data_IF_488581315781
#
_entry.id   IF_488581315781
#
_cell.length_a   1.000
_cell.length_b   1.000
_cell.length_c   1.000
_cell.angle_alpha   90.00
_cell.angle_beta   90.00
_cell.angle_gamma   90.00
#
_symmetry.space_group_name_H-M   'P 1'
#
loop_
_entity.id
_entity.type
_entity.pdbx_description
1 polymer ?
#
# COMPACT_ATOMS: atom_id res chain seq x y z
N UNK A 1 -8.09 18.28 0.11
CA UNK A 1 -7.34 17.05 1.06
C UNK A 1 -7.47 17.22 2.00
N UNK A 2 -8.42 16.71 2.91
CA UNK A 2 -8.19 16.75 4.28
C UNK A 2 -7.75 15.11 4.89
N UNK A 3 -6.75 14.65 5.08
CA UNK A 3 -6.45 13.54 5.66
C UNK A 3 -6.58 13.94 6.98
N UNK A 4 -7.46 13.67 8.03
CA UNK A 4 -7.42 13.48 9.16
C UNK A 4 -6.59 12.69 9.97
N UNK A 5 -5.97 13.31 10.76
CA UNK A 5 -4.48 12.37 11.61
C UNK A 5 -5.41 12.19 13.11
N UNK A 6 -5.87 11.69 13.57
CA UNK A 6 -6.39 11.54 15.05
C UNK A 6 -5.35 11.24 16.21
N UNK A 7 -4.65 12.62 16.33
CA UNK A 7 -3.92 13.09 17.80
C UNK A 7 -5.19 13.29 18.63
N UNK A 8 -5.19 12.05 19.52
CA UNK A 8 -5.54 11.85 20.95
C UNK A 8 -4.54 11.25 21.54
N UNK A 9 -4.45 11.48 22.42
CA UNK A 9 -3.29 11.50 23.55
C UNK A 9 -3.49 10.09 25.02
N UNK A 10 -5.40 10.02 24.68
CA UNK A 10 -6.23 9.33 25.60
C UNK A 10 -6.78 8.40 25.48
N UNK A 11 -6.94 7.51 24.59
CA UNK A 11 -7.34 6.70 23.61
C UNK A 11 -6.43 5.29 24.19
N UNK A 12 -7.26 5.01 25.12
CA UNK A 12 -7.06 3.25 25.87
C UNK A 12 -7.92 2.58 25.17
N UNK A 13 -7.58 1.64 24.03
CA UNK A 13 -8.67 1.32 22.85
C UNK A 13 -8.47 -0.40 23.44
N UNK A 14 -9.94 -0.42 23.39
CA UNK A 14 -10.20 -2.13 23.75
C UNK A 14 -10.60 -2.20 21.64
N UNK A 15 -11.19 -3.53 22.04
CA UNK A 15 -10.40 -4.06 20.01
C UNK A 15 -11.99 -3.38 19.27
N UNK A 16 -11.03 -1.96 18.88
CA UNK A 16 -12.20 -1.18 18.25
C UNK A 16 -12.16 -2.16 16.59
N UNK A 17 -13.23 -2.72 16.14
CA UNK A 17 -12.98 -3.03 14.80
C UNK A 17 -13.10 -2.39 13.52
N UNK A 18 -11.51 -2.54 13.39
CA UNK A 18 -11.09 -2.12 12.23
C UNK A 18 -11.94 -2.04 10.94
N UNK A 19 -12.51 -1.21 10.11
CA UNK A 19 -13.19 -0.98 9.06
C UNK A 19 -12.41 -0.34 7.95
N UNK A 20 -12.54 -1.27 6.90
CA UNK A 20 -11.92 -1.14 5.73
C UNK A 20 -12.07 0.28 5.14
N UNK A 21 -10.93 0.99 4.69
CA UNK A 21 -11.33 2.05 4.10
C UNK A 21 -11.81 2.29 3.08
N UNK A 22 -13.11 3.29 2.80
CA UNK A 22 -14.19 3.06 1.86
C UNK A 22 -14.77 1.62 0.81
N UNK A 23 -15.10 1.09 2.48
CA UNK A 23 -15.72 -0.23 2.03
C UNK A 23 -16.67 -0.15 1.23
N UNK A 24 -17.59 0.12 1.37
CA UNK A 24 -18.69 0.37 0.62
C UNK A 24 -19.13 0.67 -0.48
N UNK A 25 -17.31 1.51 -0.62
CA UNK A 25 -17.50 2.59 -2.45
C UNK A 25 -16.62 1.31 -3.25
N UNK A 26 -15.79 0.72 -2.28
CA UNK A 26 -15.19 -0.96 -2.73
C UNK A 26 -16.28 -1.86 -3.87
N UNK A 27 -16.99 -2.19 -2.77
CA UNK A 27 -17.94 -3.17 -2.89
C UNK A 27 -18.99 -2.72 -3.90
N UNK A 28 -19.47 -1.56 -3.97
CA UNK A 28 -20.15 -1.15 -4.78
C UNK A 28 -19.77 -1.08 -6.79
N UNK A 29 -18.55 -0.13 -6.49
CA UNK A 29 -17.44 -0.54 -7.38
C UNK A 29 -16.92 -2.02 -8.08
N UNK A 30 -17.00 -2.80 -7.33
CA UNK A 30 -16.63 -4.11 -8.06
C UNK A 30 -18.14 -4.80 -8.22
N UNK A 31 -19.27 -4.78 -7.34
CA UNK A 31 -20.35 -5.11 -7.55
C UNK A 31 -20.36 -7.13 -7.20
N UNK A 32 -19.67 -7.58 -5.96
CA UNK A 32 -19.94 -8.68 -6.41
C UNK A 32 -21.30 -9.74 -6.64
N UNK A 33 -20.87 -10.82 -7.05
CA UNK A 33 -22.21 -11.27 -7.07
C UNK A 33 -22.13 -13.18 -6.67
N UNK A 34 -22.76 -13.91 -6.40
CA UNK A 34 -23.10 -15.41 -6.32
C UNK A 34 -22.47 -16.13 -7.11
N UNK A 35 -21.26 -17.14 -7.53
CA UNK A 35 -20.64 -17.41 -8.17
C UNK A 35 -19.14 -17.03 -9.03
N UNK A 36 -18.94 -15.89 -8.38
CA UNK A 36 -18.11 -14.71 -9.61
C UNK A 36 -17.17 -15.21 -8.36
N UNK A 37 -15.72 -14.64 -8.90
CA UNK A 37 -14.10 -15.05 -8.53
C UNK A 37 -13.68 -13.53 -8.32
N UNK A 38 -13.00 -13.35 -6.83
CA UNK A 38 -12.78 -11.99 -6.67
C UNK A 38 -11.69 -12.23 -6.39
N UNK A 39 -10.53 -11.29 -6.56
CA UNK A 39 -9.19 -11.58 -5.91
C UNK A 39 -9.04 -10.26 -5.04
N UNK A 40 -8.85 -10.10 -3.75
CA UNK A 40 -8.13 -9.49 -3.06
C UNK A 40 -6.83 -9.31 -3.06
N UNK A 41 -5.94 -8.60 -3.64
CA UNK A 41 -4.43 -8.94 -3.48
C UNK A 41 -3.72 -8.04 -2.31
N UNK A 42 -4.58 -7.66 -1.57
CA UNK A 42 -4.05 -6.94 -0.45
C UNK A 42 -5.18 -7.53 1.21
N UNK A 43 -4.94 -8.85 1.29
CA UNK A 43 -5.62 -9.40 2.53
C UNK A 43 -5.69 -8.57 3.68
N UNK A 44 -4.65 -8.06 4.14
CA UNK A 44 -3.95 -7.77 5.28
C UNK A 44 -5.26 -8.20 6.73
N UNK A 45 -5.76 -7.24 7.30
CA UNK A 45 -6.73 -8.11 8.29
C UNK A 45 -8.35 -8.66 7.94
N UNK A 46 -8.28 -9.29 6.32
CA UNK A 46 -9.39 -9.74 5.42
C UNK A 46 -10.61 -8.78 5.64
N UNK A 47 -11.30 -7.62 5.52
CA UNK A 47 -12.14 -6.73 5.88
C UNK A 47 -12.88 -6.65 4.54
N UNK A 48 -12.28 -6.73 3.24
CA UNK A 48 -12.42 -6.64 2.39
C UNK A 48 -13.17 -8.38 1.69
N UNK A 49 -12.09 -9.07 1.81
CA UNK A 49 -12.65 -10.44 2.23
C UNK A 49 -13.73 -10.91 2.36
N UNK A 50 -14.11 -10.12 3.56
CA UNK A 50 -15.55 -10.66 4.45
C UNK A 50 -16.40 -10.46 3.87
N UNK A 51 -16.40 -8.82 3.41
CA UNK A 51 -17.36 -8.52 2.80
C UNK A 51 -17.80 -8.76 1.36
N UNK A 52 -16.93 -9.32 0.29
CA UNK A 52 -17.17 -10.13 -0.43
C UNK A 52 -17.95 -11.48 -0.59
N UNK A 53 -17.02 -11.93 0.11
CA UNK A 53 -17.58 -13.32 1.06
C UNK A 53 -19.32 -13.34 1.27
N UNK A 54 -19.30 -12.12 2.23
CA UNK A 54 -20.77 -12.09 2.37
C UNK A 54 -22.15 -11.85 1.17
N UNK A 55 -21.57 -11.32 -0.01
CA UNK A 55 -22.21 -11.27 -1.48
C UNK A 55 -22.15 -12.56 -1.73
N UNK A 56 -22.05 -13.52 -1.48
CA UNK A 56 -21.60 -14.97 -2.14
C UNK A 56 -20.84 -15.55 -3.03
N UNK A 57 -19.81 -14.45 -3.22
CA UNK A 57 -18.67 -14.88 -4.25
C UNK A 57 -17.68 -15.67 -3.64
N UNK A 58 -16.79 -15.94 -4.20
CA UNK A 58 -15.36 -16.38 -3.72
C UNK A 58 -14.50 -15.55 -4.30
N UNK A 59 -13.28 -16.01 -3.07
CA UNK A 59 -12.45 -15.11 -3.08
C UNK A 59 -10.82 -15.89 -2.99
N UNK A 60 -9.95 -15.15 -3.86
CA UNK A 60 -8.93 -15.43 -3.64
C UNK A 60 -8.00 -14.57 -2.99
N UNK A 61 -7.47 -14.67 -1.78
CA UNK A 61 -6.74 -13.63 -0.94
C UNK A 61 -5.13 -13.76 -1.27
N UNK A 62 -4.68 -12.48 -1.51
CA UNK A 62 -3.12 -12.85 -1.05
C UNK A 62 -2.86 -11.53 -0.24
N UNK A 63 -1.16 -12.08 0.28
CA UNK A 63 -0.79 -11.39 1.21
C UNK A 63 0.59 -11.85 1.14
N UNK A 64 1.47 -10.94 0.98
CA UNK A 64 2.83 -11.10 1.42
C UNK A 64 3.54 -11.48 2.75
N UNK A 65 2.86 -10.78 4.12
CA UNK A 65 3.12 -10.64 5.26
C UNK A 65 2.44 -12.04 5.98
N UNK A 66 2.93 -12.63 6.17
CA UNK A 66 2.98 -14.38 6.83
C UNK A 66 2.24 -13.91 8.55
N UNK A 67 2.37 -12.84 8.72
CA UNK A 67 1.06 -12.55 9.98
C UNK A 67 -0.71 -12.22 10.02
N UNK A 68 -0.55 -12.07 8.03
CA UNK A 68 -1.63 -11.82 7.95
C UNK A 68 -2.70 -13.02 7.55
N UNK A 69 -1.93 -13.62 6.84
CA UNK A 69 -2.38 -14.92 6.27
C UNK A 69 -2.42 -15.79 7.27
N UNK A 70 -1.29 -15.52 8.19
CA UNK A 70 -1.81 -16.83 10.00
C UNK A 70 -3.07 -16.13 10.45
N UNK A 71 -3.49 -14.96 10.54
CA UNK A 71 -4.84 -14.13 11.39
C UNK A 71 -5.94 -14.93 10.53
N UNK A 72 -5.82 -15.01 9.03
CA UNK A 72 -6.46 -15.62 8.24
C UNK A 72 -6.88 -16.76 8.12
N UNK A 73 -6.15 -17.82 8.34
CA UNK A 73 -6.26 -19.33 8.49
C UNK A 73 -8.29 -19.47 9.01
N UNK A 74 -8.52 -19.20 9.97
CA UNK A 74 -9.45 -19.19 10.70
C UNK A 74 -10.73 -19.08 9.83
N UNK A 75 -10.87 -17.80 9.11
CA UNK A 75 -11.86 -17.20 8.21
C UNK A 75 -11.96 -18.27 6.85
N UNK A 76 -10.52 -18.96 6.40
CA UNK A 76 -10.47 -19.66 5.24
C UNK A 76 -10.87 -20.89 5.49
N UNK A 77 -10.62 -21.62 6.68
CA UNK A 77 -12.06 -22.72 7.15
C UNK A 77 -13.12 -22.59 7.70
N UNK A 78 -13.59 -21.49 7.77
CA UNK A 78 -14.70 -20.94 7.60
C UNK A 78 -15.72 -20.68 6.68
N UNK A 79 -15.15 -20.13 5.88
CA UNK A 79 -15.19 -19.92 4.13
C UNK A 79 -16.15 -21.06 3.30
N UNK A 80 -15.96 -22.21 4.04
CA UNK A 80 -16.20 -23.86 3.02
C UNK A 80 -15.76 -23.44 1.80
N UNK A 81 -14.42 -23.29 1.82
CA UNK A 81 -13.81 -23.33 0.48
C UNK A 81 -13.96 -22.16 -0.58
N UNK A 82 -14.86 -21.17 -0.20
CA UNK A 82 -14.86 -20.19 -0.85
C UNK A 82 -14.16 -19.14 -0.82
N UNK A 83 -13.01 -19.52 0.26
CA UNK A 83 -11.75 -19.02 0.56
C UNK A 83 -10.46 -19.66 0.63
N UNK A 84 -9.43 -18.62 -0.14
CA UNK A 84 -8.14 -19.12 -0.69
C UNK A 84 -7.32 -18.54 -0.46
N UNK A 85 -6.17 -18.28 0.58
CA UNK A 85 -4.75 -17.21 1.36
C UNK A 85 -3.66 -17.89 0.49
N UNK A 86 -3.15 -16.95 -0.06
CA UNK A 86 -2.04 -16.83 -0.76
C UNK A 86 -1.12 -16.50 -0.29
N UNK A 87 0.14 -17.07 0.64
CA UNK A 87 1.11 -16.02 0.91
C UNK A 87 2.29 -15.79 -0.52
N UNK A 88 2.11 -14.60 -0.62
CA UNK A 88 2.63 -14.40 -1.99
C UNK A 88 2.65 -12.53 -2.30
N UNK A 89 3.89 -11.70 -3.03
CA UNK A 89 3.34 -10.46 -3.37
C UNK A 89 2.23 -10.05 -4.52
N UNK A 90 1.45 -9.20 -4.34
CA UNK A 90 0.34 -9.39 -5.31
C UNK A 90 1.02 -8.57 -6.33
N UNK A 91 1.98 -8.52 -6.84
CA UNK A 91 2.42 -8.14 -8.11
C UNK A 91 2.37 -9.40 -8.89
N UNK A 92 2.43 -10.85 -8.60
CA UNK A 92 1.98 -12.10 -9.02
C UNK A 92 0.57 -13.01 -8.67
N UNK A 93 -0.20 -12.37 -8.65
CA UNK A 93 -1.66 -12.65 -8.32
C UNK A 93 -2.19 -13.25 -9.53
N UNK A 94 -1.43 -13.48 -10.97
CA UNK A 94 -2.05 -13.57 -12.07
C UNK A 94 -1.22 -15.13 -12.41
N UNK A 95 -0.54 -15.62 -11.54
CA UNK A 95 0.36 -17.37 -10.92
C UNK A 95 -0.65 -17.67 -10.00
N UNK A 96 -1.37 -17.24 -9.70
CA UNK A 96 -2.24 -17.82 -8.42
C UNK A 96 -3.77 -17.79 -8.97
N UNK A 97 -4.53 -16.97 -10.04
CA UNK A 97 -5.86 -16.83 -10.74
C UNK A 97 -5.80 -16.74 -11.81
N UNK A 98 -6.55 -17.94 -12.77
CA UNK A 98 -6.45 -18.21 -13.95
C UNK A 98 -7.12 -16.98 -14.82
N UNK A 99 -8.64 -16.61 -13.64
CA UNK A 99 -9.48 -15.47 -14.03
C UNK A 99 -10.40 -15.28 -12.66
N UNK A 100 -10.84 -13.75 -12.92
CA UNK A 100 -11.66 -13.26 -12.05
C UNK A 100 -12.77 -12.39 -12.86
N UNK A 101 -13.34 -12.24 -11.95
CA UNK A 101 -14.44 -11.01 -12.43
C UNK A 101 -14.54 -9.88 -11.74
N UNK A 102 -13.20 -9.57 -10.60
CA UNK A 102 -12.96 -8.57 -9.56
C UNK A 102 -11.70 -8.31 -9.18
N UNK A 103 -10.95 -7.82 -9.40
CA UNK A 103 -9.78 -7.36 -8.87
C UNK A 103 -9.81 -6.22 -7.23
N UNK A 104 -9.25 -6.33 -6.11
CA UNK A 104 -9.42 -5.01 -5.51
C UNK A 104 -7.73 -4.78 -5.14
N UNK A 105 -7.62 -4.02 -4.61
CA UNK A 105 -5.44 -3.71 -4.37
C UNK A 105 -5.83 -2.61 -3.48
N UNK A 106 -6.00 -2.49 -2.33
CA UNK A 106 -5.88 -1.90 -1.37
C UNK A 106 -4.15 -1.38 -0.74
N UNK A 107 -3.76 -0.39 -1.80
CA UNK A 107 -2.32 -0.03 -1.67
C UNK A 107 -2.03 0.74 -0.27
N UNK A 108 -0.85 -0.03 0.65
CA UNK A 108 -0.63 0.55 2.07
C UNK A 108 -0.05 -0.48 3.01
N UNK A 109 -0.24 -0.19 4.11
CA UNK A 109 0.26 -0.91 5.24
C UNK A 109 -1.56 -1.04 5.91
N UNK A 110 -1.43 -1.93 6.54
CA UNK A 110 -2.35 -2.52 7.50
C UNK A 110 -1.92 -1.46 8.57
N UNK A 111 -3.34 -1.48 9.65
CA UNK A 111 -3.21 -0.91 10.68
C UNK A 111 -2.57 -2.05 11.76
N UNK A 112 -2.46 -3.28 11.46
CA UNK A 112 -1.94 -4.31 12.19
C UNK A 112 -0.44 -4.20 12.34
N UNK A 113 0.09 -3.71 11.06
CA UNK A 113 1.32 -3.03 10.76
C UNK A 113 1.78 -2.09 11.62
N UNK A 114 0.85 -1.10 12.15
CA UNK A 114 1.38 0.01 12.68
C UNK A 114 0.92 0.03 14.10
N UNK A 115 0.33 -0.68 14.55
CA UNK A 115 -0.30 -1.25 15.87
C UNK A 115 1.01 -2.12 16.27
N UNK A 116 1.50 -3.10 16.06
CA UNK A 116 2.65 -3.84 16.22
C UNK A 116 3.48 -2.71 16.09
N UNK A 117 4.57 -2.47 17.34
CA UNK A 117 5.85 -1.78 17.41
C UNK A 117 7.09 -2.72 16.67
N UNK A 118 7.07 -3.60 17.51
CA UNK A 118 7.53 -4.71 16.99
C UNK A 118 8.22 -4.86 15.38
N UNK A 119 7.24 -4.41 14.59
CA UNK A 119 7.20 -4.33 13.14
C UNK A 119 8.01 -2.92 12.34
N UNK A 120 8.25 -1.92 13.27
CA UNK A 120 8.58 -0.87 12.70
C UNK A 120 7.81 -0.06 11.56
N UNK A 121 6.98 0.07 11.74
CA UNK A 121 6.33 1.01 10.64
C UNK A 121 6.05 1.94 11.28
N UNK A 122 5.91 2.14 12.11
CA UNK A 122 5.50 3.33 13.09
C UNK A 122 6.70 3.93 14.33
N UNK A 123 6.41 5.56 14.74
CA UNK A 123 7.67 5.72 15.39
C UNK A 123 6.45 6.50 16.74
N UNK A 124 5.22 6.25 16.80
CA UNK A 124 4.54 6.26 17.68
C UNK A 124 4.76 5.62 18.90
N UNK A 125 4.95 4.40 18.81
CA UNK A 125 5.77 2.67 20.02
C UNK A 125 7.31 3.07 19.30
N UNK A 126 8.20 3.07 20.15
CA UNK A 126 9.51 2.31 19.58
C UNK A 126 9.43 1.13 19.72
N UNK A 127 10.41 0.76 18.11
CA UNK A 127 10.53 -0.66 17.97
C UNK A 127 11.52 -0.74 17.02
N UNK A 128 12.23 -1.94 16.45
CA UNK A 128 13.18 -1.92 16.18
C UNK A 128 13.19 -1.23 14.26
N UNK A 129 14.13 -0.38 13.75
CA UNK A 129 13.69 -0.28 12.28
C UNK A 129 13.70 -1.14 11.63
N UNK A 130 12.68 -2.04 11.44
CA UNK A 130 12.63 -3.26 10.11
C UNK A 130 12.13 -2.47 9.04
N UNK A 131 10.05 -2.45 9.11
CA UNK A 131 9.76 -2.21 7.73
C UNK A 131 9.46 -3.40 7.19
N UNK A 132 9.92 -4.57 6.97
CA UNK A 132 9.44 -5.43 6.17
C UNK A 132 8.31 -6.21 6.14
N UNK A 133 7.69 -6.12 5.61
CA UNK A 133 6.04 -6.83 5.23
C UNK A 133 6.30 -8.15 4.79
N UNK A 134 7.25 -8.51 4.05
CA UNK A 134 7.62 -10.36 4.13
C UNK A 134 8.11 -10.79 4.96
N UNK A 135 8.58 -9.69 5.99
CA UNK A 135 9.73 -10.29 6.66
C UNK A 135 11.15 -11.10 6.10
N UNK A 136 11.45 -10.50 5.28
CA UNK A 136 12.55 -10.73 4.40
C UNK A 136 13.42 -9.77 3.83
N UNK A 137 14.83 -9.88 3.47
CA UNK A 137 15.10 -8.79 2.54
C UNK A 137 15.93 -7.72 3.62
N UNK A 138 15.98 -6.40 2.69
CA UNK A 138 16.76 -5.32 3.87
C UNK A 138 15.77 -4.84 4.33
N UNK A 139 16.43 -4.75 5.81
CA UNK A 139 15.53 -3.62 6.48
C UNK A 139 15.86 -1.76 6.70
N UNK A 140 14.77 -1.19 7.13
CA UNK A 140 15.03 0.44 6.92
C UNK A 140 16.10 0.44 7.87
N UNK A 141 16.92 -0.37 8.45
CA UNK A 141 18.12 -0.29 9.45
C UNK A 141 19.05 -0.46 8.75
N UNK A 142 18.93 -1.56 7.82
CA UNK A 142 20.19 -1.66 6.67
C UNK A 142 20.52 -0.60 5.91
N UNK A 143 19.33 -0.11 5.61
CA UNK A 143 19.28 0.48 4.17
C UNK A 143 19.56 2.26 4.98
N UNK A 144 19.32 3.01 5.97
CA UNK A 144 19.75 4.41 6.97
C UNK A 144 21.49 3.87 7.26
N UNK A 145 21.50 2.72 7.62
CA UNK A 145 23.43 2.68 8.45
C UNK A 145 24.12 1.86 6.98
N UNK A 146 23.84 1.27 5.67
CA UNK A 146 24.93 0.97 4.51
C UNK A 146 25.05 1.74 3.65
N UNK A 147 23.59 2.66 2.95
CA UNK A 147 23.71 3.09 2.01
C UNK A 147 24.38 4.55 1.86
N UNK A 148 24.76 5.18 0.54
CA UNK A 148 25.51 6.46 0.72
C UNK A 148 24.33 7.62 0.87
N UNK A 149 24.76 8.45 1.08
CA UNK A 149 24.43 9.60 1.19
C UNK A 149 23.20 10.12 0.14
N UNK A 150 23.92 10.01 -1.01
CA UNK A 150 23.46 10.38 -2.68
C UNK A 150 22.24 9.10 -2.71
N UNK A 151 22.48 8.05 -2.27
CA UNK A 151 21.44 6.92 -2.49
C UNK A 151 19.98 7.30 -1.43
N UNK A 152 20.71 7.69 0.04
CA UNK A 152 19.32 7.58 1.12
C UNK A 152 18.80 9.59 0.64
N UNK A 153 19.45 10.37 -0.03
CA UNK A 153 18.86 11.73 -0.31
C UNK A 153 17.50 11.74 -1.41
N UNK A 154 18.26 10.58 -2.56
CA UNK A 154 17.24 10.07 -3.81
C UNK A 154 15.78 9.55 -3.35
N UNK A 155 16.13 8.40 -2.40
CA UNK A 155 14.89 7.37 -1.32
C UNK A 155 14.08 8.75 -0.91
N UNK A 156 14.68 9.22 -0.07
CA UNK A 156 13.84 10.07 0.51
C UNK A 156 12.87 11.76 0.06
N UNK A 157 13.65 11.96 -0.87
CA UNK A 157 13.43 13.23 -2.10
C UNK A 157 12.13 12.27 -2.86
N UNK A 158 12.43 11.66 -2.94
CA UNK A 158 11.60 10.95 -4.53
C UNK A 158 10.41 9.66 -3.58
N UNK A 159 10.58 9.31 -2.81
CA UNK A 159 9.79 8.41 -2.36
C UNK A 159 9.30 8.88 -1.19
N UNK A 160 9.37 10.02 -0.47
CA UNK A 160 9.02 10.77 0.51
C UNK A 160 8.10 12.22 0.38
N UNK A 161 8.99 12.87 -0.99
CA UNK A 161 8.83 14.02 -1.04
C UNK A 161 9.51 15.28 -0.03
N UNK A 162 10.48 14.68 0.52
CA UNK A 162 10.90 14.95 1.75
C UNK A 162 11.82 16.08 0.86
N UNK A 163 11.54 17.52 1.33
CA UNK A 163 12.57 18.75 0.99
C UNK A 163 13.84 18.76 1.65
N UNK A 164 13.82 18.17 2.82
CA UNK A 164 15.67 18.37 3.72
C UNK A 164 16.15 17.26 3.25
N UNK A 165 15.65 16.02 2.41
CA UNK A 165 16.30 15.04 1.86
C UNK A 165 17.87 15.05 1.88
N UNK A 166 18.70 15.69 1.46
CA UNK A 166 20.18 15.98 1.43
C UNK A 166 20.91 16.38 2.93
N UNK A 167 19.74 17.03 3.93
CA UNK A 167 19.94 17.66 5.31
C UNK A 167 19.90 16.36 6.19
N UNK A 168 18.92 15.39 5.93
CA UNK A 168 18.21 14.42 6.59
C UNK A 168 19.87 13.23 6.31
N UNK A 169 20.05 12.58 5.10
CA UNK A 169 20.95 11.90 4.49
C UNK A 169 22.67 12.18 5.19
N UNK A 170 23.07 13.61 5.39
CA UNK A 170 24.18 13.89 5.90
C UNK A 170 24.24 13.54 6.83
N UNK A 171 23.26 14.27 7.81
CA UNK A 171 22.82 13.46 9.62
C UNK A 171 22.87 12.31 9.75
N UNK A 172 22.01 11.56 8.82
CA UNK A 172 22.47 9.80 9.51
C UNK A 172 23.59 9.31 8.91
N UNK A 173 23.98 9.68 7.99
CA UNK A 173 26.09 9.16 7.55
C UNK A 173 26.73 9.74 8.74
N UNK A 174 26.49 10.82 9.27
CA UNK A 174 27.48 11.52 10.37
C UNK A 174 27.25 10.82 11.45
N UNK A 175 25.93 10.52 12.11
CA UNK A 175 25.32 10.46 13.19
C UNK A 175 25.67 8.71 13.34
N UNK A 176 25.26 7.33 11.87
CA UNK A 176 25.55 6.10 12.22
C UNK A 176 27.41 5.95 12.34
N UNK A 177 28.16 6.40 12.20
CA UNK A 177 29.51 6.44 12.46
C UNK A 177 29.58 6.54 13.50
N UNK A 178 29.02 6.94 14.90
CA UNK A 178 29.10 7.13 16.21
C UNK A 178 28.16 6.24 16.99
N UNK A 179 26.71 5.76 16.04
CA UNK A 179 26.28 4.98 16.63
C UNK A 179 25.24 4.63 15.64
N UNK A 180 24.59 3.40 15.38
CA UNK A 180 23.79 3.22 14.34
C UNK A 180 22.56 3.47 14.86
N UNK A 181 21.79 3.59 13.65
CA UNK A 181 20.12 3.72 14.02
C UNK A 181 19.58 1.78 14.71
N UNK A 182 18.80 1.93 14.67
CA UNK A 182 18.50 0.23 15.20
C UNK A 182 17.19 0.63 15.49
N UNK A 183 16.38 1.73 16.08
CA UNK A 183 15.45 1.81 16.48
C UNK A 183 14.49 3.17 15.75
N UNK A 184 12.77 3.15 15.86
CA UNK A 184 12.24 3.88 15.78
C UNK A 184 12.43 5.08 16.27
N UNK A 185 12.10 5.05 17.51
CA UNK A 185 12.31 6.66 17.81
C UNK A 185 13.70 7.55 18.12
N UNK A 186 14.61 6.60 17.74
CA UNK A 186 16.10 6.96 17.81
C UNK A 186 16.21 7.48 16.36
N UNK A 187 15.55 7.25 14.86
CA UNK A 187 15.69 7.64 13.87
C UNK A 187 14.68 9.08 13.75
N UNK A 188 13.71 8.76 14.38
CA UNK A 188 12.69 10.04 14.29
C UNK A 188 13.16 11.27 15.00
N UNK A 189 13.92 10.88 16.76
CA UNK A 189 14.47 12.20 17.24
C UNK A 189 15.34 12.73 16.81
N UNK A 190 16.02 12.04 15.85
CA UNK A 190 17.34 12.34 15.25
C UNK A 190 17.04 13.53 14.27
N UNK A 191 15.77 12.97 13.41
CA UNK A 191 15.08 13.84 12.66
C UNK A 191 15.02 14.95 12.81
N UNK A 192 14.00 15.33 13.74
CA UNK A 192 13.38 16.13 14.49
C UNK A 192 14.00 17.35 15.44
N UNK A 193 15.12 16.62 15.91
CA UNK A 193 15.90 17.86 16.40
C UNK A 193 16.86 18.35 15.29
N UNK A 194 17.00 17.60 14.13
CA UNK A 194 18.10 18.06 13.03
C UNK A 194 17.17 19.35 12.22
N UNK A 195 15.52 18.91 12.00
CA UNK A 195 15.21 19.42 10.91
C UNK A 195 14.11 20.70 11.63
N UNK A 196 13.92 20.18 12.63
CA UNK A 196 13.02 21.49 14.15
C UNK A 196 11.38 21.15 13.13
N UNK A 197 10.95 20.94 14.24
CA UNK A 197 8.95 20.75 14.34
C UNK A 197 8.17 22.60 14.51
N UNK A 198 8.06 22.55 13.48
CA UNK A 198 7.18 24.17 13.33
C UNK A 198 5.98 24.01 14.19
N UNK A 199 5.61 24.98 15.20
CA UNK A 199 3.71 24.89 15.48
C UNK A 199 2.74 24.88 14.37
N UNK A 200 3.24 25.33 13.21
CA UNK A 200 1.99 24.94 12.44
C UNK A 200 2.15 23.97 11.64
N UNK A 201 3.19 23.01 11.51
CA UNK A 201 3.46 21.68 10.93
C UNK A 201 1.92 20.85 11.18
N UNK A 202 1.47 20.60 10.20
CA UNK A 202 0.67 19.32 10.70
C UNK A 202 1.10 17.94 10.51
N UNK A 203 2.22 17.73 10.45
CA UNK A 203 2.81 16.34 10.48
C UNK A 203 4.29 16.39 10.78
N UNK A 204 4.12 15.41 11.25
CA UNK A 204 6.07 15.45 11.81
C UNK A 204 6.61 15.29 11.22
N UNK A 205 8.14 15.18 11.22
CA UNK A 205 9.72 15.99 10.48
C UNK A 205 9.75 14.27 9.84
N UNK A 206 9.87 13.65 10.74
CA UNK A 206 10.09 12.07 10.45
C UNK A 206 9.05 11.41 9.72
N UNK A 207 7.78 12.06 9.36
CA UNK A 207 6.94 11.20 8.51
C UNK A 207 7.24 10.91 6.86
N UNK A 208 8.15 11.51 6.46
CA UNK A 208 7.87 11.50 5.22
C UNK A 208 9.77 10.82 4.38
N UNK A 209 10.19 10.83 5.74
CA UNK A 209 11.70 9.52 5.50
C UNK A 209 10.93 8.46 6.05
N UNK A 210 10.15 8.13 6.88
CA UNK A 210 9.73 6.83 7.48
C UNK A 210 8.62 6.31 5.80
N UNK A 211 7.78 7.07 5.72
CA UNK A 211 6.99 6.67 4.45
C UNK A 211 8.17 6.36 3.38
N UNK A 212 9.50 7.14 3.18
CA UNK A 212 10.24 7.01 1.96
C UNK A 212 10.88 5.73 2.31
N UNK A 213 11.38 5.25 3.30
CA UNK A 213 11.74 3.91 4.02
C UNK A 213 11.17 3.16 3.39
N UNK A 214 9.85 2.93 3.81
CA UNK A 214 8.91 1.79 3.69
C UNK A 214 8.53 1.45 2.36
N UNK A 215 8.29 2.29 1.58
CA UNK A 215 8.13 2.51 0.33
C UNK A 215 9.71 1.81 -0.63
N UNK A 216 10.37 1.94 -0.37
CA UNK A 216 11.68 1.92 -0.84
C UNK A 216 12.12 -0.19 -0.66
N UNK A 217 11.82 -0.19 0.82
CA UNK A 217 12.15 -1.51 1.61
C UNK A 217 11.25 -2.43 0.98
N UNK A 218 10.03 -2.38 0.47
CA UNK A 218 8.80 -3.03 0.06
C UNK A 218 8.57 -2.82 -1.31
N UNK A 219 9.58 -2.71 -2.19
CA UNK A 219 9.21 -2.14 -3.75
C UNK A 219 7.88 -1.81 -3.73
N UNK A 220 6.88 -0.81 -3.26
CA UNK A 220 5.79 -0.45 -3.11
C UNK A 220 4.96 -0.42 -4.44
N UNK A 221 5.67 0.81 -4.77
CA UNK A 221 5.63 1.54 -6.43
C UNK A 221 5.67 0.21 -7.58
N UNK A 222 7.32 -0.13 -7.60
CA UNK A 222 7.10 -1.25 -8.42
C UNK A 222 6.19 -2.45 -8.44
N UNK A 223 5.90 -3.34 -7.09
CA UNK A 223 4.70 -4.24 -6.92
C UNK A 223 3.19 -3.73 -7.33
N UNK A 224 2.78 -2.45 -7.39
CA UNK A 224 1.62 -1.84 -7.49
C UNK A 224 1.56 -1.57 -9.36
N UNK A 225 3.11 -1.44 -9.94
CA UNK A 225 2.67 -1.35 -11.26
C UNK A 225 2.48 -2.32 -12.19
N UNK A 226 3.59 -3.30 -11.00
CA UNK A 226 3.65 -5.15 -11.72
C UNK A 226 1.97 -5.65 -11.55
N UNK A 227 1.58 -5.57 -10.69
CA UNK A 227 0.21 -6.18 -9.75
C UNK A 227 -0.95 -5.31 -11.04
N UNK A 228 -1.06 -4.05 -11.30
CA UNK A 228 -1.25 -3.47 -12.55
C UNK A 228 -1.45 -4.47 -13.71
N UNK A 229 -0.56 -4.85 -13.76
CA UNK A 229 -0.76 -5.28 -15.28
C UNK A 229 -0.73 -7.20 -15.42
N UNK A 230 -0.81 -7.41 -13.78
CA UNK A 230 -1.11 -8.82 -13.29
C UNK A 230 -2.66 -8.74 -13.60
N UNK A 231 -3.36 -7.85 -12.97
CA UNK A 231 -4.93 -7.79 -12.71
C UNK A 231 -5.65 -7.69 -14.67
N UNK A 232 -4.93 -6.76 -15.00
CA UNK A 232 -5.21 -6.35 -16.35
C UNK A 232 -5.04 -8.08 -17.22
N UNK A 233 -4.49 -9.09 -17.34
CA UNK A 233 -4.80 -10.62 -17.22
C UNK A 233 -5.22 -11.60 -16.91
N UNK A 234 -5.54 -11.20 -15.44
CA UNK A 234 -6.66 -12.06 -14.99
C UNK A 234 -8.04 -11.25 -14.88
N UNK A 235 -8.44 -10.11 -15.72
CA UNK A 235 -9.48 -10.11 -15.44
C UNK A 235 -10.53 -9.88 -16.71
N UNK A 236 -11.75 -10.74 -16.46
CA UNK A 236 -12.28 -11.71 -17.78
C UNK A 236 -13.21 -9.78 -18.01
N UNK A 237 -13.63 -10.22 -19.69
CA UNK A 237 -14.39 -9.43 -20.02
C UNK A 237 -15.29 -8.55 -19.20
N UNK A 238 -15.61 -7.28 -18.61
CA UNK A 238 -16.62 -7.21 -17.78
C UNK A 238 -15.97 -7.23 -16.77
N UNK A 239 -15.22 -7.54 -16.08
CA UNK A 239 -14.82 -7.51 -15.01
C UNK A 239 -14.20 -6.36 -14.44
N UNK A 240 -14.12 -5.77 -12.99
CA UNK A 240 -13.86 -4.89 -12.40
C UNK A 240 -12.86 -4.75 -11.67
N UNK A 241 -11.85 -3.37 -11.74
CA UNK A 241 -10.27 -3.30 -11.03
C UNK A 241 -11.10 -2.02 -10.14
N UNK A 242 -10.77 -2.55 -8.93
CA UNK A 242 -10.99 -1.33 -7.74
C UNK A 242 -9.13 -1.33 -7.04
N UNK A 243 -8.91 -0.11 -7.45
CA UNK A 243 -7.49 -0.06 -6.07
C UNK A 243 -7.70 1.20 -5.33
N UNK A 244 -7.45 1.02 -3.86
CA UNK A 244 -7.29 2.01 -3.13
C UNK A 244 -5.82 2.91 -2.96
N UNK A 245 -5.28 4.03 -2.45
CA UNK A 245 -3.92 4.87 -2.72
C UNK A 245 -4.62 6.00 -1.52
N UNK A 246 -3.45 5.80 -1.02
CA UNK A 246 -2.82 6.47 0.04
C UNK A 246 -2.03 7.75 -0.10
N UNK A 247 -0.96 7.41 -1.31
CA UNK A 247 -0.62 8.83 -1.91
C UNK A 247 -0.11 9.22 -3.01
N UNK A 248 -0.06 10.04 -3.08
CA UNK A 248 -0.27 11.05 -4.66
C UNK A 248 1.09 10.01 -5.05
N UNK A 249 1.90 9.17 -4.87
CA UNK A 249 3.05 8.70 -6.01
C UNK A 249 2.41 7.58 -6.08
N UNK A 250 1.64 6.38 -5.71
CA UNK A 250 0.64 5.81 -5.78
C UNK A 250 -0.66 6.23 -6.97
N UNK A 251 -1.59 6.84 -6.48
CA UNK A 251 -2.08 7.39 -7.23
C UNK A 251 -1.84 8.08 -8.82
N UNK A 252 -0.82 8.15 -8.86
CA UNK A 252 -0.45 8.87 -10.14
C UNK A 252 0.33 7.74 -10.74
N UNK A 253 0.15 6.49 -10.75
CA UNK A 253 0.24 5.10 -11.37
C UNK A 253 -0.53 4.62 -11.72
N UNK A 254 -2.05 4.70 -10.82
CA UNK A 254 -2.84 3.54 -11.25
C UNK A 254 -3.88 5.24 -11.90
N UNK A 255 -3.64 6.10 -12.07
CA UNK A 255 -4.21 7.54 -13.25
C UNK A 255 -3.56 7.21 -14.53
N UNK A 256 -2.02 6.69 -14.43
CA UNK A 256 -1.55 6.54 -15.67
C UNK A 256 -1.69 5.60 -16.36
N UNK A 257 -1.90 4.20 -15.63
CA UNK A 257 -2.27 2.75 -16.00
C UNK A 257 -3.44 2.66 -16.80
N UNK A 258 -4.41 3.33 -16.20
CA UNK A 258 -5.78 3.48 -16.41
C UNK A 258 -5.89 4.47 -17.85
N UNK A 259 -5.36 5.68 -17.92
CA UNK A 259 -5.12 6.19 -18.89
C UNK A 259 -4.79 5.61 -20.02
N UNK A 260 -4.02 5.37 -20.01
CA UNK A 260 -2.94 4.30 -21.21
C UNK A 260 -3.58 3.15 -21.28
N UNK A 261 -4.41 2.35 -20.83
CA UNK A 261 -5.74 1.20 -21.62
C UNK A 261 -6.89 1.87 -21.58
N UNK A 262 -7.06 2.62 -21.35
CA UNK A 262 -8.53 3.78 -21.97
C UNK A 262 -8.54 4.06 -23.58
N UNK A 263 -7.30 4.61 -23.57
CA UNK A 263 -7.38 5.32 -24.95
C UNK A 263 -7.00 3.82 -25.97
N UNK A 264 -8.08 3.55 -26.76
CA UNK A 264 -7.18 2.86 -28.36
C UNK A 264 -6.85 3.77 -28.85
N UNK A 265 -5.32 2.99 -29.22
CA UNK A 265 -4.10 3.86 -30.18
C UNK A 265 -4.29 3.92 -31.35
N UNK A 266 -5.28 5.05 -31.80
CA UNK A 266 -5.23 5.85 -33.14
C UNK A 266 -4.03 5.86 -33.64
N UNK A 267 -4.09 4.70 -34.93
CA UNK A 267 -2.14 5.10 -35.37
C UNK A 267 -1.85 6.73 -35.88
N UNK A 268 -0.89 6.72 -35.97
CA UNK A 268 -0.15 8.00 -36.27
C UNK A 268 -0.92 8.08 -37.75
N UNK A 269 -0.95 9.01 -38.84
CA UNK A 269 -1.11 8.56 -40.19
C UNK A 269 0.20 8.97 -40.87
N UNK A 270 1.33 9.28 -40.28
CA UNK A 270 2.37 9.41 -40.72
C UNK A 270 3.72 7.95 -40.44
N UNK A 271 2.66 6.88 -39.43
CA UNK A 271 3.72 5.66 -39.03
C UNK A 271 3.15 4.62 -39.60
N UNK A 272 3.60 3.32 -40.38
CA UNK A 272 3.78 2.30 -40.77
C UNK A 272 2.43 1.91 -39.61
N UNK A 273 1.49 0.80 -39.77
CA UNK A 273 0.35 0.42 -39.28
C UNK A 273 0.18 -0.23 -38.02
N UNK A 274 0.70 0.63 -37.06
CA UNK A 274 0.91 0.24 -35.46
C UNK A 274 -0.10 -0.44 -35.28
N UNK A 275 0.06 -1.64 -35.00
CA UNK A 275 -0.72 -3.16 -34.49
C UNK A 275 -2.32 -1.97 -33.86
N UNK A 276 -3.56 -1.52 -33.62
CA UNK A 276 -4.05 -0.86 -33.14
C UNK A 276 -4.27 -1.23 -31.87
N UNK A 277 -4.26 -1.08 -30.63
CA UNK A 277 -4.18 -1.50 -29.31
C UNK A 277 -5.48 -1.01 -29.13
N UNK A 278 -6.36 -2.23 -28.85
CA UNK A 278 -8.00 -2.45 -28.53
C UNK A 278 -7.48 -1.64 -26.44
N UNK A 279 -8.64 -0.84 -26.82
CA UNK A 279 -8.42 -0.22 -25.08
C UNK A 279 -9.30 -1.96 -24.60
N UNK A 280 -8.71 -1.83 -23.26
CA UNK A 280 -8.83 -2.98 -22.30
C UNK A 280 -9.31 -2.28 -20.84
N UNK A 281 -9.15 -1.48 -20.95
CA UNK A 281 -10.03 -0.70 -19.59
C UNK A 281 -11.03 0.44 -20.10
N UNK A 282 -12.27 0.42 -19.50
CA UNK A 282 -13.29 2.04 -19.16
C UNK A 282 -13.39 1.99 -18.08
N UNK A 283 -12.68 3.33 -17.91
CA UNK A 283 -12.77 4.15 -16.35
C UNK A 283 -14.22 4.36 -15.98
N UNK A 284 -14.77 4.21 -14.90
CA UNK A 284 -16.11 3.82 -13.98
C UNK A 284 -15.42 5.01 -13.26
N UNK A 285 -16.30 6.12 -13.43
CA UNK A 285 -16.50 7.18 -12.47
C UNK A 285 -15.96 7.80 -11.91
N UNK A 286 -15.49 8.96 -11.39
CA UNK A 286 -14.17 9.86 -10.53
C UNK A 286 -13.72 9.20 -9.59
N UNK A 287 -12.55 9.61 -9.10
CA UNK A 287 -11.65 9.41 -7.97
C UNK A 287 -12.98 9.59 -6.85
N UNK A 288 -12.78 8.79 -5.90
CA UNK A 288 -13.82 8.74 -4.59
C UNK A 288 -12.69 9.31 -3.43
N UNK A 289 -13.01 10.18 -2.62
CA UNK A 289 -11.72 10.31 -0.97
C UNK A 289 -13.50 9.71 -0.13
N UNK A 290 -12.80 9.54 1.06
CA UNK A 290 -13.70 8.89 2.11
C UNK A 290 -13.68 10.06 2.63
N UNK A 291 -15.23 9.91 3.55
CA UNK A 291 -15.94 11.20 3.63
C UNK A 291 -15.30 12.02 5.25
N UNK A 292 -15.92 12.69 5.78
CA UNK A 292 -15.55 13.71 7.19
C UNK A 292 -15.33 12.43 8.77
N UNK A 293 -16.55 11.54 8.04
CA UNK A 293 -16.76 10.45 9.45
C UNK A 293 -15.58 9.35 9.84
N UNK A 294 -15.27 8.77 8.43
CA UNK A 294 -14.58 7.51 8.35
C UNK A 294 -13.05 8.40 8.11
N UNK A 295 -12.95 9.24 8.18
CA UNK A 295 -11.57 10.26 8.11
C UNK A 295 -10.96 10.24 10.02
N UNK A 296 -12.20 10.50 10.92
CA UNK A 296 -11.98 10.66 12.20
C UNK A 296 -12.56 9.46 13.04
N UNK A 297 -12.79 8.41 12.59
CA UNK A 297 -12.63 7.04 13.06
C UNK A 297 -11.61 6.67 13.50
#
# INVERSE_FOLDING_TARGET
>A
MMAGYGDDPHAAGGPARHIPVLLAEVLEALSPKAGEVIVDGTFGAGGYTKAILACGASVVAIDRDPDAIATGRALEQQSGGRLRLVQAPFSTLDEHVESAEGVVLDIGISSMQIDQAERGFSFRADGPLDMRMAQAGLSAADVVNSFKVGDLARIFGFLGEERHAGRIARMIESRREKHAFERTLDLADAIETHVGRAPKDKIHPATRVFQALRIFVNDELGELAKALFAAERVLKPGGRLAVVTFHSLEDRIVKRFIADRADAASGSRHLPEAQARSATFKKVGSGVTPDEAEISA
#
